data_IF_658824196582
#
_entry.id   IF_658824196582
#
_cell.length_a   1.000
_cell.length_b   1.000
_cell.length_c   1.000
_cell.angle_alpha   90.00
_cell.angle_beta   90.00
_cell.angle_gamma   90.00
#
_symmetry.space_group_name_H-M   'P 1'
#
loop_
_entity.id
_entity.type
_entity.pdbx_description
1 polymer ?
#
# COMPACT_ATOMS: atom_id res chain seq x y z
N UNK A 1 18.05 -8.14 26.29
CA UNK A 1 18.26 -7.68 24.64
C UNK A 1 17.66 -6.03 24.74
N UNK A 2 18.58 -5.02 24.56
CA UNK A 2 18.28 -4.00 24.84
C UNK A 2 17.37 -3.41 24.24
N UNK A 3 15.99 -2.57 24.84
CA UNK A 3 14.87 -2.17 24.83
C UNK A 3 14.76 -1.53 23.35
N UNK A 4 15.60 -0.59 22.66
CA UNK A 4 16.10 0.12 21.24
C UNK A 4 16.06 -0.80 20.44
N UNK A 5 16.39 -1.83 20.71
CA UNK A 5 16.92 -2.99 18.98
C UNK A 5 15.11 -4.13 19.54
N UNK A 6 14.35 -3.93 20.57
CA UNK A 6 12.83 -4.22 20.76
C UNK A 6 11.77 -3.46 19.48
N UNK A 7 11.94 -2.09 20.00
CA UNK A 7 11.65 -0.97 19.19
C UNK A 7 11.70 -0.84 18.22
N UNK A 8 12.97 -1.31 17.61
CA UNK A 8 13.13 -0.73 16.36
C UNK A 8 12.82 -1.95 15.96
N UNK A 9 12.53 -3.21 16.09
CA UNK A 9 12.14 -4.70 15.59
C UNK A 9 10.69 -4.57 15.32
N UNK A 10 9.88 -3.77 16.59
CA UNK A 10 8.33 -3.70 16.24
C UNK A 10 8.56 -2.79 15.59
N UNK A 11 8.12 -1.53 15.19
CA UNK A 11 8.11 -0.73 13.89
C UNK A 11 8.72 -1.59 12.87
N UNK A 12 9.48 -2.19 12.57
CA UNK A 12 9.55 -3.34 11.34
C UNK A 12 8.37 -4.01 11.11
N UNK A 13 8.15 -4.81 12.36
CA UNK A 13 6.99 -5.40 12.21
C UNK A 13 5.56 -5.03 11.86
N UNK A 14 5.19 -3.42 12.32
CA UNK A 14 4.19 -3.27 12.01
C UNK A 14 4.41 -2.20 10.53
N UNK A 15 5.49 -2.03 10.19
CA UNK A 15 5.33 -1.54 8.66
C UNK A 15 5.21 -2.43 7.65
N UNK A 16 6.12 -3.20 7.90
CA UNK A 16 6.12 -4.60 6.53
C UNK A 16 4.89 -5.54 6.69
N UNK A 17 4.44 -5.70 8.13
CA UNK A 17 2.60 -6.47 8.23
C UNK A 17 1.93 -5.42 7.92
N UNK A 18 0.96 -4.92 8.78
CA UNK A 18 -0.51 -3.96 8.40
C UNK A 18 -0.62 -2.91 7.95
N UNK A 19 0.89 -2.42 7.64
CA UNK A 19 0.70 -0.92 7.19
C UNK A 19 1.49 -1.11 5.68
N UNK A 20 2.00 -2.23 4.86
CA UNK A 20 2.28 -2.34 3.77
C UNK A 20 0.62 -3.29 2.73
N UNK A 21 0.01 -3.74 4.21
CA UNK A 21 -1.08 -4.66 3.35
C UNK A 21 -2.04 -3.27 3.47
N UNK A 22 -2.07 -2.39 4.58
CA UNK A 22 -2.79 -1.26 4.16
C UNK A 22 -3.00 -0.63 2.75
N UNK A 23 -1.28 -0.24 2.95
CA UNK A 23 -1.59 0.45 1.78
C UNK A 23 -1.46 0.23 0.02
N UNK A 24 -0.92 -1.40 0.28
CA UNK A 24 -1.67 -2.10 -0.99
C UNK A 24 -2.89 -2.30 -1.47
N UNK A 25 -3.81 -2.26 -0.15
CA UNK A 25 -5.48 -2.21 -0.60
C UNK A 25 -5.64 -0.80 -0.44
N UNK A 26 -5.22 0.23 -0.34
CA UNK A 26 -5.16 1.53 -0.79
C UNK A 26 -5.11 2.18 -2.33
N UNK A 27 -4.22 1.33 -2.61
CA UNK A 27 -3.85 1.76 -3.98
C UNK A 27 -4.69 0.86 -4.88
N UNK A 28 -5.22 -0.01 -4.48
CA UNK A 28 -5.99 -1.05 -5.63
C UNK A 28 -7.66 -0.19 -5.37
N UNK A 29 -7.80 0.35 -4.44
CA UNK A 29 -8.80 0.76 -4.21
C UNK A 29 -8.62 2.04 -4.80
N UNK A 30 -7.83 2.98 -4.85
CA UNK A 30 -7.79 3.79 -5.52
C UNK A 30 -7.66 3.22 -6.99
N UNK A 31 -6.97 2.62 -7.50
CA UNK A 31 -7.07 1.86 -8.83
C UNK A 31 -8.32 1.85 -9.73
N UNK A 32 -9.42 1.76 -8.32
CA UNK A 32 -11.24 1.91 -9.56
C UNK A 32 -11.39 2.92 -10.16
N UNK A 33 -10.69 4.42 -9.60
CA UNK A 33 -11.34 5.40 -10.01
C UNK A 33 -9.88 5.55 -11.57
N UNK A 34 -8.55 5.23 -11.38
CA UNK A 34 -7.64 5.14 -12.44
C UNK A 34 -7.70 4.50 -13.77
N UNK A 35 -8.20 3.05 -13.05
CA UNK A 35 -8.45 1.89 -14.55
C UNK A 35 -9.45 2.24 -15.88
N UNK A 36 -8.86 1.81 -16.60
CA UNK A 36 -10.05 1.70 -17.76
C UNK A 36 -10.82 0.49 -17.19
N UNK A 37 -12.04 0.95 -17.46
CA UNK A 37 -13.70 0.07 -17.12
C UNK A 37 -13.25 -1.23 -18.42
N UNK A 38 -13.18 -2.44 -18.28
CA UNK A 38 -12.56 -3.61 -19.15
C UNK A 38 -13.69 -4.01 -20.09
N UNK A 39 -13.66 -4.14 -21.14
CA UNK A 39 -14.30 -4.33 -22.25
C UNK A 39 -15.71 -5.74 -22.11
N UNK A 40 -16.17 -6.19 -21.16
CA UNK A 40 -16.86 -7.12 -20.43
C UNK A 40 -17.08 -6.99 -19.67
N UNK A 41 -17.75 -6.09 -19.03
CA UNK A 41 -17.86 -5.97 -17.68
C UNK A 41 -17.64 -6.74 -16.11
N UNK A 42 -16.89 -8.02 -16.57
CA UNK A 42 -16.53 -9.24 -15.66
C UNK A 42 -15.31 -9.53 -15.79
N UNK A 43 -14.28 -8.15 -16.75
CA UNK A 43 -12.67 -8.76 -16.77
C UNK A 43 -11.94 -7.87 -15.97
N UNK A 44 -12.68 -7.27 -14.85
CA UNK A 44 -12.00 -6.29 -14.17
C UNK A 44 -11.17 -7.20 -12.47
N UNK A 45 -11.70 -8.39 -12.35
CA UNK A 45 -11.79 -8.91 -10.94
C UNK A 45 -9.69 -9.88 -11.23
N UNK A 46 -9.59 -9.93 -12.33
CA UNK A 46 -8.14 -10.83 -12.60
C UNK A 46 -7.24 -9.36 -12.38
N UNK A 47 -7.58 -8.78 -12.22
CA UNK A 47 -6.46 -7.55 -12.30
C UNK A 47 -6.54 -7.04 -10.56
N UNK A 48 -7.55 -6.78 -9.65
CA UNK A 48 -7.24 -7.12 -8.21
C UNK A 48 -6.88 -8.23 -7.42
N UNK A 49 -6.63 -9.49 -8.42
CA UNK A 49 -6.77 -11.13 -7.90
C UNK A 49 -4.64 -10.99 -7.84
N UNK A 50 -4.39 -9.88 -9.14
CA UNK A 50 -3.25 -10.08 -9.31
C UNK A 50 -2.42 -8.83 -8.94
N UNK A 51 -2.68 -7.71 -9.35
CA UNK A 51 -1.76 -6.24 -9.23
C UNK A 51 -2.18 -6.41 -7.39
N UNK A 52 -3.01 -6.75 -6.93
CA UNK A 52 -3.29 -6.48 -5.20
C UNK A 52 -1.62 -7.31 -4.57
N UNK A 53 -1.90 -8.85 -4.49
CA UNK A 53 -0.42 -9.97 -4.13
C UNK A 53 0.70 -8.85 -4.85
N UNK A 54 0.87 -8.57 -6.30
CA UNK A 54 1.95 -8.24 -6.35
C UNK A 54 2.26 -6.70 -6.01
N UNK A 55 1.40 -5.61 -5.61
CA UNK A 55 1.63 -4.57 -5.11
C UNK A 55 2.31 -4.88 -3.63
N UNK A 56 1.49 -5.76 -3.03
CA UNK A 56 1.53 -6.07 -1.50
C UNK A 56 3.02 -6.65 -1.56
N UNK A 57 3.55 -7.28 -2.47
CA UNK A 57 4.70 -8.15 -2.33
C UNK A 57 5.72 -7.51 -2.11
N UNK A 58 5.39 -6.51 -3.45
CA UNK A 58 7.08 -4.97 -3.78
C UNK A 58 7.17 -4.50 -2.64
N UNK A 59 6.15 -3.81 -2.02
CA UNK A 59 5.80 -3.06 -0.98
C UNK A 59 6.25 -3.69 0.12
N UNK A 60 6.43 -5.11 0.32
CA UNK A 60 6.76 -5.82 1.44
C UNK A 60 8.01 -6.15 1.81
N UNK A 61 8.57 -7.00 0.29
CA UNK A 61 9.99 -6.47 0.17
C UNK A 61 10.97 -5.28 0.17
N UNK A 62 10.18 -4.24 -0.24
CA UNK A 62 11.16 -3.10 0.32
C UNK A 62 11.34 -2.47 1.61
N UNK A 63 9.77 -2.91 2.40
CA UNK A 63 9.53 -2.73 3.76
C UNK A 63 10.75 -3.15 4.72
N UNK A 64 11.08 -4.74 4.09
CA UNK A 64 11.85 -5.42 4.76
C UNK A 64 13.04 -5.90 4.65
N UNK A 65 13.61 -5.10 3.37
CA UNK A 65 14.69 -5.03 2.69
C UNK A 65 15.13 -3.60 3.27
N UNK A 66 14.45 -2.46 3.86
CA UNK A 66 14.81 -1.16 4.06
C UNK A 66 16.00 -0.64 5.47
N UNK A 67 17.14 -0.34 4.72
CA UNK A 67 18.04 0.08 5.66
C UNK A 67 17.75 1.36 6.65
N UNK A 68 17.17 2.10 5.81
CA UNK A 68 16.32 3.24 6.84
C UNK A 68 14.71 3.11 6.86
N UNK A 69 14.91 3.01 8.29
CA UNK A 69 13.27 2.60 8.30
C UNK A 69 12.79 4.02 8.23
N UNK A 70 13.02 5.24 8.82
CA UNK A 70 12.34 6.42 8.77
C UNK A 70 11.78 6.99 7.21
N UNK A 71 13.08 5.93 6.29
CA UNK A 71 12.94 6.20 4.35
C UNK A 71 11.52 5.39 4.30
N UNK A 72 11.57 4.23 4.99
CA UNK A 72 10.42 3.54 4.31
C UNK A 72 8.77 3.91 4.42
N UNK A 73 8.78 4.13 6.23
CA UNK A 73 7.86 4.80 6.62
C UNK A 73 7.55 5.73 6.11
N UNK A 74 8.27 6.86 4.95
CA UNK A 74 7.98 8.17 4.72
C UNK A 74 7.03 7.74 3.61
N UNK A 75 8.06 6.88 2.74
CA UNK A 75 7.75 6.61 1.30
C UNK A 75 6.01 5.59 1.35
N UNK A 76 6.04 4.98 1.88
CA UNK A 76 4.66 3.98 2.26
C UNK A 76 3.60 4.90 2.88
N UNK A 77 3.86 5.96 3.46
CA UNK A 77 3.15 7.07 4.51
C UNK A 77 2.81 7.82 3.07
N UNK A 78 3.36 8.62 2.15
CA UNK A 78 3.39 9.21 1.14
C UNK A 78 2.32 9.03 -0.02
N UNK A 79 2.92 7.32 -0.24
CA UNK A 79 1.39 6.36 -1.19
C UNK A 79 0.27 6.09 -0.35
N UNK A 80 -0.03 6.47 0.76
CA UNK A 80 -0.92 6.45 1.59
C UNK A 80 -2.11 7.61 1.04
N UNK A 81 -1.11 8.28 1.81
CA UNK A 81 -2.17 9.72 1.41
C UNK A 81 -2.20 10.33 0.11
N UNK A 82 -1.40 9.88 -0.99
CA UNK A 82 -1.95 10.03 -2.57
C UNK A 82 -3.11 9.21 -2.72
N UNK A 83 -2.90 8.55 -2.12
CA UNK A 83 -4.47 6.91 -2.56
C UNK A 83 -5.61 7.75 -1.71
N UNK A 84 -5.32 8.35 -0.32
CA UNK A 84 -6.46 8.48 0.09
C UNK A 84 -7.34 9.98 0.01
N UNK A 85 -6.33 10.80 -0.68
CA UNK A 85 -6.57 12.14 -1.28
C UNK A 85 -7.20 12.16 -2.43
N UNK A 86 -6.85 11.26 -3.69
CA UNK A 86 -7.48 11.01 -4.89
C UNK A 86 -8.61 9.95 -4.35
N UNK A 87 -9.11 9.35 -3.32
CA UNK A 87 -10.60 8.74 -3.30
C UNK A 87 -11.13 9.64 -2.76
N UNK A 88 -10.86 10.24 -1.71
CA UNK A 88 -11.27 11.55 -0.94
C UNK A 88 -12.14 12.44 -2.03
N UNK A 89 -11.07 13.48 -2.81
CA UNK A 89 -11.17 13.91 -3.80
C UNK A 89 -12.74 13.70 -5.15
N UNK A 90 -12.37 12.51 -5.48
CA UNK A 90 -13.05 11.26 -5.81
C UNK A 90 -14.45 11.51 -5.79
N UNK A 91 -15.18 11.24 -4.42
CA UNK A 91 -16.34 11.16 -3.73
C UNK A 91 -16.70 12.61 -3.24
N UNK A 92 -15.85 13.49 -2.90
CA UNK A 92 -16.22 15.16 -2.65
C UNK A 92 -16.21 15.34 -3.95
N UNK A 93 -16.13 15.85 -5.02
CA UNK A 93 -16.09 16.37 -6.47
C UNK A 93 -17.07 15.54 -7.38
N UNK A 94 -17.99 14.44 -7.21
CA UNK A 94 -19.24 14.04 -7.80
C UNK A 94 -20.43 14.04 -6.74
#
# INVERSE_FOLDING_TARGET
MSAHLRHRRWLRVLLAGPLVLLCAALVMAGGAIWLPKGAAQINNLLLPVLLFPAIWAVLFFYASLALRLRRAYAVIGIICVLQLVLIGGHFMLR
#
